data_IF_766294541103
#
_entry.id   IF_766294541103
#
_cell.length_a   1.000
_cell.length_b   1.000
_cell.length_c   1.000
_cell.angle_alpha   90.00
_cell.angle_beta   90.00
_cell.angle_gamma   90.00
#
_symmetry.space_group_name_H-M   'P 1'
#
loop_
_entity.id
_entity.type
_entity.pdbx_description
1 polymer ?
#
# COMPACT_ATOMS: atom_id res chain seq x y z
N UNK A 1 -12.69 -4.07 7.82
CA UNK A 1 -12.47 -4.90 6.56
C UNK A 1 -12.55 -6.08 7.03
N UNK A 2 -13.58 -6.88 6.45
CA UNK A 2 -14.07 -8.23 6.21
C UNK A 2 -13.17 -9.46 5.45
N UNK A 3 -13.24 -10.79 5.61
CA UNK A 3 -12.74 -12.36 5.49
C UNK A 3 -12.61 -12.19 3.81
N UNK A 4 -13.92 -11.62 3.28
CA UNK A 4 -14.42 -11.51 1.68
C UNK A 4 -13.42 -10.89 1.29
N UNK A 5 -13.49 -9.06 1.95
CA UNK A 5 -12.46 -8.09 0.95
C UNK A 5 -11.10 -8.96 1.28
N UNK A 6 -10.73 -9.23 1.97
CA UNK A 6 -9.36 -9.68 2.51
C UNK A 6 -8.75 -10.90 1.13
N UNK A 7 -9.73 -11.96 0.77
CA UNK A 7 -9.56 -12.99 0.26
C UNK A 7 -9.35 -12.49 -1.71
N UNK A 8 -10.88 -11.48 -1.65
CA UNK A 8 -10.57 -10.53 -2.68
C UNK A 8 -9.15 -10.39 -2.89
N UNK A 9 -8.93 -9.05 -1.97
CA UNK A 9 -7.19 -8.90 -2.49
C UNK A 9 -6.09 -9.57 -2.83
N UNK A 10 -6.22 -10.57 -1.83
CA UNK A 10 -5.34 -11.70 -2.19
C UNK A 10 -5.29 -12.60 -3.22
N UNK A 11 -6.36 -13.20 -3.67
CA UNK A 11 -6.44 -13.43 -5.39
C UNK A 11 -6.47 -12.76 -6.29
N UNK A 12 -6.17 -11.52 -6.05
CA UNK A 12 -6.08 -10.14 -7.23
C UNK A 12 -4.77 -9.40 -7.11
N UNK A 13 -4.01 -9.55 -6.12
CA UNK A 13 -2.48 -8.69 -5.84
C UNK A 13 -1.41 -9.88 -5.28
N UNK A 14 -1.94 -11.09 -4.73
CA UNK A 14 -1.01 -11.69 -4.42
C UNK A 14 -0.43 -11.31 -3.25
N UNK A 15 1.14 -11.54 -3.54
CA UNK A 15 2.42 -11.47 -2.24
C UNK A 15 2.12 -9.95 -2.15
N UNK A 16 2.00 -8.90 -3.00
CA UNK A 16 1.79 -7.55 -2.36
C UNK A 16 1.05 -7.37 -1.87
N UNK A 17 0.06 -8.57 -1.32
CA UNK A 17 -0.94 -7.65 -0.07
C UNK A 17 -0.57 -8.57 1.26
N UNK A 18 -0.42 -7.32 2.07
CA UNK A 18 0.16 -8.17 3.77
C UNK A 18 -0.78 -8.77 4.53
N UNK A 19 0.22 -9.68 5.39
CA UNK A 19 -0.77 -10.37 6.49
C UNK A 19 -1.82 -9.93 6.98
N UNK A 20 -2.86 -10.15 6.80
CA UNK A 20 -4.43 -9.86 7.39
C UNK A 20 -4.26 -9.02 8.95
N UNK A 21 -3.44 -9.42 10.19
CA UNK A 21 -3.08 -9.09 11.23
C UNK A 21 -2.62 -7.57 11.19
N UNK A 22 -1.77 -7.75 9.91
CA UNK A 22 -0.53 -6.23 9.80
C UNK A 22 -2.27 -4.91 9.21
N UNK A 23 -3.15 -5.39 8.71
CA UNK A 23 -3.74 -5.01 8.17
C UNK A 23 -4.93 -4.18 9.60
N UNK A 24 -4.53 -2.75 9.72
CA UNK A 24 -5.69 -2.17 10.74
C UNK A 24 -6.08 -1.27 9.44
N UNK A 25 -7.28 -1.13 8.37
CA UNK A 25 -7.89 -0.60 7.84
C UNK A 25 -9.13 0.04 8.51
N UNK A 26 -10.13 1.00 8.25
CA UNK A 26 -11.32 1.31 8.03
C UNK A 26 -11.87 0.80 6.71
N UNK A 27 -13.06 0.83 6.81
CA UNK A 27 -13.86 0.60 5.69
C UNK A 27 -13.95 1.48 3.75
N UNK A 28 -13.47 2.47 4.74
CA UNK A 28 -13.37 3.84 3.77
C UNK A 28 -11.46 3.79 2.73
N UNK A 29 -10.53 2.87 3.63
CA UNK A 29 -9.39 2.83 3.43
C UNK A 29 -9.39 1.73 2.52
N UNK A 30 -10.08 0.64 1.92
CA UNK A 30 -10.43 -0.74 1.30
C UNK A 30 -10.18 -0.04 -0.74
N UNK A 31 -10.70 0.66 -1.26
CA UNK A 31 -10.78 1.01 -2.25
C UNK A 31 -9.25 2.27 -2.44
N UNK A 32 -8.63 2.53 -1.28
CA UNK A 32 -7.73 2.93 -1.99
C UNK A 32 -6.12 2.06 -1.43
N UNK A 33 -6.80 0.96 -0.50
CA UNK A 33 -5.32 -0.03 -0.87
C UNK A 33 -5.51 -0.64 -1.66
N UNK A 34 -6.57 -0.98 -2.63
CA UNK A 34 -6.73 -1.43 -4.00
C UNK A 34 -6.08 -1.27 -5.14
N UNK A 35 -6.70 0.34 -4.74
CA UNK A 35 -5.65 1.51 -6.33
C UNK A 35 -4.71 1.11 -6.14
N UNK A 36 -3.54 1.32 -4.82
CA UNK A 36 -2.42 1.42 -4.41
C UNK A 36 -1.79 0.16 -5.21
N UNK A 37 -2.37 -1.49 -4.37
CA UNK A 37 -1.50 -2.76 -4.85
C UNK A 37 -2.07 -2.58 -6.59
N UNK A 38 -2.64 -1.99 -6.84
CA UNK A 38 -3.08 -1.89 -8.88
C UNK A 38 -1.65 -1.50 -9.28
N UNK A 39 -1.62 -0.07 -8.61
CA UNK A 39 -0.45 0.47 -9.36
C UNK A 39 0.70 0.24 -9.08
N UNK A 40 1.26 0.01 -8.09
CA UNK A 40 2.62 -1.21 -7.77
C UNK A 40 2.40 -2.48 -8.64
N UNK A 41 1.44 -2.88 -9.27
CA UNK A 41 1.89 -4.44 -9.66
C UNK A 41 1.76 -3.56 -11.37
N UNK A 42 1.14 -2.03 -12.02
CA UNK A 42 1.07 -1.79 -13.19
C UNK A 42 2.54 -0.89 -13.68
N UNK A 43 3.36 -0.62 -12.33
CA UNK A 43 4.93 -0.53 -12.05
C UNK A 43 5.72 -1.16 -12.35
N UNK A 44 5.55 -1.87 -12.12
CA UNK A 44 6.64 -3.42 -11.76
C UNK A 44 7.20 -3.47 -10.33
N UNK A 45 6.72 -2.52 -9.16
CA UNK A 45 7.28 -1.99 -7.94
C UNK A 45 6.79 -3.49 -7.22
N UNK A 46 5.84 -3.84 -7.07
CA UNK A 46 5.75 -5.27 -6.30
C UNK A 46 6.60 -6.48 -6.60
N UNK A 47 7.60 -6.43 -7.22
CA UNK A 47 8.72 -7.17 -7.49
C UNK A 47 9.91 -6.95 -6.31
N UNK A 48 9.84 -5.56 -6.54
CA UNK A 48 11.04 -4.76 -6.03
C UNK A 48 10.90 -4.23 -4.43
N UNK A 49 9.56 -3.96 -4.46
CA UNK A 49 9.29 -3.40 -3.17
C UNK A 49 7.95 -4.99 -2.17
N UNK A 50 8.00 -5.24 -1.21
CA UNK A 50 7.03 -5.91 -0.27
C UNK A 50 6.20 -4.78 0.68
N UNK A 51 4.96 -4.48 0.96
CA UNK A 51 4.54 -4.13 1.57
C UNK A 51 4.36 -4.95 2.85
N UNK A 52 4.84 -4.35 4.30
CA UNK A 52 4.55 -5.46 4.97
C UNK A 52 4.08 -5.16 6.28
N UNK A 53 3.20 -3.92 5.98
CA UNK A 53 1.70 -3.32 7.15
C UNK A 53 1.56 -2.62 6.65
N UNK A 54 0.08 -2.30 6.82
CA UNK A 54 -0.50 -0.87 6.68
C UNK A 54 -1.40 -0.54 7.96
N UNK A 55 -1.23 0.32 8.28
CA UNK A 55 -1.54 1.07 9.90
C UNK A 55 -1.80 2.68 9.68
N UNK A 56 -3.45 2.44 9.97
CA UNK A 56 -4.46 3.30 10.39
C UNK A 56 -3.96 4.20 11.90
N UNK A 57 -3.10 5.33 11.74
CA UNK A 57 -2.52 5.81 13.19
C UNK A 57 -3.78 6.59 13.93
N UNK A 58 -3.63 7.14 15.00
CA UNK A 58 -4.36 7.32 15.69
C UNK A 58 -4.44 8.84 15.61
N UNK A 59 -3.59 10.04 14.23
CA UNK A 59 -4.06 10.60 13.62
C UNK A 59 -4.73 10.67 12.49
N UNK A 60 -5.84 9.81 12.45
CA UNK A 60 -6.49 9.87 10.78
C UNK A 60 -5.31 9.15 9.51
N UNK A 61 -4.18 9.49 9.71
CA UNK A 61 -3.41 9.39 8.74
C UNK A 61 -3.38 7.69 8.64
N UNK A 62 -2.65 7.02 7.65
CA UNK A 62 -2.25 5.84 7.20
C UNK A 62 -1.08 5.72 6.64
N UNK A 63 -0.07 4.51 7.71
CA UNK A 63 1.29 4.56 7.52
C UNK A 63 1.05 3.27 6.54
N UNK A 64 2.10 3.10 5.22
CA UNK A 64 2.38 2.03 4.74
C UNK A 64 3.83 1.44 4.99
N UNK A 65 4.04 -0.04 5.96
CA UNK A 65 5.65 -0.38 6.02
C UNK A 65 5.67 -1.19 5.19
N UNK A 66 7.22 -1.06 4.70
CA UNK A 66 7.73 -1.75 3.33
C UNK A 66 8.91 -2.27 3.59
N UNK A 67 9.34 -3.25 2.78
CA UNK A 67 10.31 -3.47 2.44
C UNK A 67 10.96 -3.59 1.14
N UNK A 68 11.81 -3.52 1.11
CA UNK A 68 13.22 -3.52 0.02
C UNK A 68 13.18 -5.11 -0.56
N UNK A 69 12.80 -5.81 -1.66
CA UNK A 69 13.11 -7.28 -2.23
C UNK A 69 14.71 -7.54 -1.85
N UNK A 70 14.85 -8.73 -1.06
CA UNK A 70 16.44 -9.02 -0.97
C UNK A 70 17.69 -8.99 -2.59
N UNK A 71 16.92 -8.49 -3.61
CA UNK A 71 17.59 -8.12 -4.64
C UNK A 71 18.09 -6.62 -4.82
N UNK A 72 17.59 -5.65 -3.86
CA UNK A 72 17.48 -4.41 -4.00
C UNK A 72 18.40 -3.87 -3.30
N UNK A 73 19.81 -3.49 -3.56
CA UNK A 73 20.90 -2.56 -2.74
C UNK A 73 20.18 -1.65 -2.33
N UNK A 74 20.11 -1.73 -0.39
CA UNK A 74 19.11 -0.10 -0.01
C UNK A 74 20.38 1.00 0.19
N UNK A 75 21.38 0.99 -0.46
CA UNK A 75 21.93 2.12 -1.00
C UNK A 75 22.41 2.31 -2.30
N UNK A 76 21.57 1.71 -3.12
CA UNK A 76 21.85 1.76 -4.58
C UNK A 76 20.87 2.71 -4.76
N UNK A 77 21.12 3.68 -6.24
CA UNK A 77 19.90 4.77 -6.93
C UNK A 77 19.04 3.89 -6.91
N UNK A 78 18.60 2.86 -7.63
CA UNK A 78 17.50 1.85 -7.24
C UNK A 78 16.57 2.13 -5.88
N UNK A 79 17.42 1.90 -5.24
CA UNK A 79 16.29 2.19 -3.63
C UNK A 79 15.59 3.83 -3.83
N UNK A 80 16.87 4.11 -4.13
CA UNK A 80 16.54 6.03 -3.88
C UNK A 80 15.02 6.60 -4.70
N UNK A 81 15.39 5.72 -5.78
CA UNK A 81 14.19 6.06 -6.68
C UNK A 81 12.64 4.94 -6.53
N UNK A 82 13.22 3.78 -5.82
CA UNK A 82 11.63 3.15 -5.56
C UNK A 82 11.06 3.84 -3.65
N UNK A 83 11.81 4.45 -3.22
CA UNK A 83 11.81 5.22 -2.21
C UNK A 83 10.75 6.99 -2.53
N UNK A 84 11.61 7.48 -3.72
CA UNK A 84 10.41 8.36 -4.39
C UNK A 84 9.20 8.13 -4.87
N UNK A 85 9.27 6.75 -6.19
CA UNK A 85 8.21 6.60 -6.20
C UNK A 85 7.12 5.85 -5.02
N UNK A 86 7.51 5.58 -4.19
CA UNK A 86 6.51 5.16 -2.73
C UNK A 86 6.06 6.36 -2.42
N UNK A 87 6.82 7.48 -1.67
CA UNK A 87 6.36 8.84 -1.52
C UNK A 87 5.18 9.35 -2.39
N UNK A 88 5.24 9.78 -3.58
CA UNK A 88 4.13 9.76 -4.10
C UNK A 88 3.07 8.59 -4.32
N UNK A 89 3.24 7.21 -4.13
CA UNK A 89 2.11 6.20 -4.02
C UNK A 89 1.53 7.06 -2.52
N UNK A 90 1.97 7.15 -1.10
CA UNK A 90 1.76 6.93 -0.62
C UNK A 90 0.80 8.61 -0.01
N UNK A 91 1.39 9.95 -0.64
CA UNK A 91 0.49 10.96 -0.40
C UNK A 91 -0.43 10.98 -1.91
N UNK A 92 -1.11 9.62 -2.83
CA UNK A 92 -1.83 9.59 -3.46
C UNK A 92 -3.19 8.94 -2.89
N UNK A 93 -2.21 7.97 -2.09
CA UNK A 93 -3.40 7.22 -1.35
C UNK A 93 -4.21 8.21 0.26
N UNK A 94 -3.49 8.67 0.35
CA UNK A 94 -3.90 9.96 1.49
C UNK A 94 -4.49 11.15 0.63
N UNK A 95 -4.98 11.32 -0.23
CA UNK A 95 -5.60 12.04 -1.70
C UNK A 95 -6.61 11.71 -1.40
N UNK A 96 -6.67 10.10 -1.92
CA UNK A 96 -7.84 9.68 -2.39
C UNK A 96 -8.74 9.47 -0.93
N UNK A 97 -7.88 8.52 0.00
CA UNK A 97 -8.56 8.53 1.35
C UNK A 97 -9.75 10.16 2.09
N UNK A 98 -8.40 11.15 1.85
CA UNK A 98 -9.11 12.89 2.29
C UNK A 98 -10.10 13.06 0.82
N UNK A 99 -10.10 12.91 -0.32
CA UNK A 99 -11.20 13.11 -1.20
C UNK A 99 -12.45 12.32 -1.12
N UNK A 100 -12.58 11.43 -0.51
CA UNK A 100 -13.92 10.85 -0.24
C UNK A 100 -14.31 11.11 1.20
N UNK A 101 -13.84 11.92 1.69
CA UNK A 101 -14.18 12.62 2.71
C UNK A 101 -15.04 14.17 2.38
N UNK A 102 -14.64 14.60 1.44
CA UNK A 102 -15.01 16.00 0.82
C UNK A 102 -16.13 16.08 0.19
N UNK A 103 -17.12 15.37 -0.01
CA UNK A 103 -18.15 15.03 -0.70
C UNK A 103 -18.95 14.58 0.08
N UNK A 104 -19.17 14.92 1.41
CA UNK A 104 -20.55 14.67 2.92
C UNK A 104 -20.73 15.96 3.57
#
# INVERSE_FOLDING_TARGET
>A
MTDDEYAYLVASHGAAVPVRDRLRLHDCQLPALDSLLRVMREEGLDAEVRITGIVATASGRTQIEKELAAAVDPRSAQALCLEISFWAIERRFEEIVCEEFADD
#
